data_IF_931025035108
#
_entry.id   IF_931025035108
#
_cell.length_a   1.000
_cell.length_b   1.000
_cell.length_c   1.000
_cell.angle_alpha   90.00
_cell.angle_beta   90.00
_cell.angle_gamma   90.00
#
_symmetry.space_group_name_H-M   'P 1'
#
loop_
_entity.id
_entity.type
_entity.pdbx_description
1 polymer ?
#
# COMPACT_ATOMS: atom_id res chain seq x y z
N UNK A 1 -6.29 -17.54 -35.86
CA UNK A 1 -7.38 -17.71 -34.65
C UNK A 1 -6.97 -16.74 -33.62
N UNK A 2 -8.08 -15.93 -33.05
CA UNK A 2 -7.47 -14.99 -32.36
C UNK A 2 -7.43 -15.68 -30.64
N UNK A 3 -6.29 -15.75 -30.11
CA UNK A 3 -6.73 -15.88 -28.41
C UNK A 3 -7.86 -15.27 -27.98
N UNK A 4 -8.32 -15.81 -27.55
CA UNK A 4 -9.72 -15.37 -26.50
C UNK A 4 -8.77 -15.57 -25.18
N UNK A 5 -8.30 -14.12 -24.80
CA UNK A 5 -8.40 -13.50 -23.64
C UNK A 5 -9.40 -14.05 -22.93
N UNK A 6 -9.58 -14.93 -21.98
CA UNK A 6 -10.71 -15.08 -21.26
C UNK A 6 -10.25 -13.78 -19.94
N UNK A 7 -11.05 -12.49 -20.03
CA UNK A 7 -11.09 -11.73 -19.42
C UNK A 7 -11.00 -12.50 -17.89
N UNK A 8 -9.33 -12.54 -17.27
CA UNK A 8 -9.57 -12.58 -15.94
C UNK A 8 -11.00 -11.90 -15.41
N UNK A 9 -11.60 -12.39 -14.38
CA UNK A 9 -12.30 -12.42 -13.62
C UNK A 9 -11.57 -11.18 -12.72
N UNK A 10 -12.49 -9.74 -13.04
CA UNK A 10 -11.82 -8.80 -12.28
C UNK A 10 -12.06 -9.61 -10.81
N UNK A 11 -10.85 -9.88 -10.05
CA UNK A 11 -10.63 -10.24 -8.47
C UNK A 11 -11.52 -9.34 -7.66
N UNK A 12 -12.65 -9.34 -7.35
CA UNK A 12 -13.41 -8.29 -6.33
C UNK A 12 -12.43 -8.16 -5.37
N UNK A 13 -11.74 -6.84 -5.48
CA UNK A 13 -10.67 -6.55 -4.06
C UNK A 13 -11.66 -6.33 -3.33
N UNK A 14 -12.33 -6.74 -2.52
CA UNK A 14 -13.36 -6.18 -1.26
C UNK A 14 -12.62 -5.24 -0.64
N UNK A 15 -13.25 -4.49 0.26
CA UNK A 15 -13.13 -4.19 1.74
C UNK A 15 -12.34 -4.88 2.43
N UNK A 16 -12.65 -6.31 2.78
CA UNK A 16 -12.31 -6.87 3.23
C UNK A 16 -11.01 -7.52 3.24
N UNK A 17 -10.72 -7.83 2.06
CA UNK A 17 -9.36 -7.97 1.32
C UNK A 17 -8.03 -7.19 1.53
N UNK A 18 -8.80 -6.08 1.39
CA UNK A 18 -7.87 -4.79 1.68
C UNK A 18 -7.43 -4.40 2.93
N UNK A 19 -8.62 -4.38 3.86
CA UNK A 19 -8.59 -4.53 5.38
C UNK A 19 -7.65 -6.04 5.86
N UNK A 20 -7.23 -6.58 5.34
CA UNK A 20 -6.31 -8.00 5.56
C UNK A 20 -5.03 -7.41 5.37
N UNK A 21 -4.65 -6.45 5.03
CA UNK A 21 -3.32 -5.97 5.09
C UNK A 21 -3.08 -5.08 6.29
N UNK A 22 -4.22 -4.59 6.76
CA UNK A 22 -3.59 -3.91 8.21
C UNK A 22 -3.32 -5.25 9.01
N UNK A 23 -3.23 -6.28 8.80
CA UNK A 23 -3.03 -6.96 9.76
C UNK A 23 -1.43 -8.38 9.17
N UNK A 24 -0.57 -7.26 8.69
CA UNK A 24 0.96 -8.03 7.83
C UNK A 24 1.56 -7.87 8.80
N UNK A 25 2.71 -8.66 9.18
CA UNK A 25 3.24 -8.51 10.08
C UNK A 25 5.10 -8.73 9.67
N UNK A 26 5.71 -7.58 9.74
CA UNK A 26 7.40 -7.81 9.67
C UNK A 26 8.24 -8.84 10.73
N UNK A 27 9.01 -9.40 10.17
CA UNK A 27 9.16 -10.98 10.61
C UNK A 27 10.67 -10.23 11.05
N UNK A 28 11.59 -9.13 10.12
CA UNK A 28 12.90 -9.08 10.02
C UNK A 28 13.40 -8.13 11.36
N UNK A 29 12.41 -7.27 11.57
CA UNK A 29 12.70 -5.93 12.91
C UNK A 29 12.11 -4.75 12.10
N UNK A 30 11.57 -4.74 10.54
CA UNK A 30 11.07 -3.57 9.76
C UNK A 30 9.62 -2.96 10.95
N UNK A 31 9.52 -1.65 11.07
CA UNK A 31 8.27 -1.27 11.72
C UNK A 31 7.11 -2.06 10.92
N UNK A 32 5.79 -2.59 11.72
CA UNK A 32 4.61 -2.86 10.78
C UNK A 32 4.49 -1.99 10.29
N UNK A 33 3.80 -0.93 10.58
CA UNK A 33 3.19 0.33 9.75
C UNK A 33 4.09 0.58 8.32
N UNK A 34 4.96 0.84 8.61
CA UNK A 34 5.65 0.84 7.25
C UNK A 34 5.47 -0.61 6.24
N UNK A 35 5.89 -1.83 6.85
CA UNK A 35 5.85 -3.10 6.18
C UNK A 35 3.95 -2.82 5.65
N UNK A 36 3.55 -2.40 6.08
CA UNK A 36 2.18 -2.67 5.88
C UNK A 36 1.94 -1.82 4.84
N UNK A 37 2.18 -0.34 4.58
CA UNK A 37 2.02 0.51 3.96
C UNK A 37 2.81 -0.26 2.51
N UNK A 38 4.05 -0.57 2.70
CA UNK A 38 4.54 -1.20 1.48
C UNK A 38 4.32 -2.44 0.49
N UNK A 39 3.76 -3.34 1.52
CA UNK A 39 2.90 -4.29 0.67
C UNK A 39 1.64 -4.05 0.08
N UNK A 40 0.57 -2.64 0.71
CA UNK A 40 -0.49 -2.78 0.22
C UNK A 40 -0.06 -1.66 -1.38
N UNK A 41 1.01 -1.21 -0.88
CA UNK A 41 1.67 -0.51 -1.83
C UNK A 41 2.17 -1.35 -3.57
N UNK A 42 2.52 -2.55 -2.98
CA UNK A 42 3.00 -3.56 -3.97
C UNK A 42 1.92 -5.08 -4.72
N UNK A 43 0.64 -4.50 -4.17
CA UNK A 43 -0.39 -5.34 -4.08
C UNK A 43 -1.62 -4.74 -4.93
N UNK A 44 -1.74 -3.80 -4.44
CA UNK A 44 -3.32 -3.30 -4.96
C UNK A 44 -2.94 -1.87 -5.83
N UNK A 45 -3.68 -1.51 -6.35
CA UNK A 45 -4.49 -0.09 -7.84
C UNK A 45 -4.71 0.83 -6.78
N UNK A 46 -3.53 2.13 -7.01
CA UNK A 46 -3.79 3.54 -6.76
C UNK A 46 -5.30 3.27 -5.84
N UNK A 47 -6.39 3.20 -6.78
CA UNK A 47 -7.97 3.52 -5.89
C UNK A 47 -7.85 2.30 -4.88
N UNK A 48 -7.63 1.74 -4.76
CA UNK A 48 -7.94 0.25 -3.53
C UNK A 48 -6.57 0.94 -2.48
N UNK A 49 -5.48 1.74 -3.03
CA UNK A 49 -4.38 1.93 -1.93
C UNK A 49 -5.30 3.20 -1.07
N UNK A 50 -5.99 4.24 -2.20
CA UNK A 50 -6.69 4.99 -1.02
C UNK A 50 -7.40 4.56 0.45
N UNK A 51 -8.27 3.58 -0.41
CA UNK A 51 -9.12 2.98 0.16
C UNK A 51 -8.64 2.01 1.84
N UNK A 52 -7.15 1.91 1.51
CA UNK A 52 -6.29 1.01 2.56
C UNK A 52 -5.74 1.97 3.35
N UNK A 53 -5.11 3.36 3.17
CA UNK A 53 -4.77 4.07 3.93
C UNK A 53 -5.80 5.01 4.21
N UNK A 54 -7.33 5.19 4.24
CA UNK A 54 -8.26 5.33 5.22
C UNK A 54 -8.03 4.36 6.41
N UNK A 55 -8.78 3.37 6.01
CA UNK A 55 -9.11 2.01 7.33
C UNK A 55 -7.58 2.36 7.96
N UNK A 56 -5.99 2.64 7.51
CA UNK A 56 -4.70 2.57 7.97
C UNK A 56 -4.55 3.70 9.14
N UNK A 57 -5.41 4.85 9.13
CA UNK A 57 -5.35 5.85 9.44
C UNK A 57 -6.64 6.17 10.51
N UNK A 58 -7.84 5.64 10.16
CA UNK A 58 -8.85 5.13 11.18
C UNK A 58 -8.05 4.36 12.30
N UNK A 59 -7.24 3.22 12.34
CA UNK A 59 -6.60 2.91 13.24
C UNK A 59 -5.20 3.44 14.40
N UNK A 60 -5.34 4.44 13.38
CA UNK A 60 -4.07 5.32 14.55
C UNK A 60 -2.42 4.83 14.18
N UNK A 61 -2.72 4.84 12.92
CA UNK A 61 -0.74 3.54 12.41
C UNK A 61 -0.18 4.99 12.17
N UNK A 62 1.09 4.35 11.94
CA UNK A 62 1.75 5.79 11.53
C UNK A 62 2.35 5.64 10.39
N UNK A 63 1.64 6.60 9.40
CA UNK A 63 2.17 6.74 8.32
C UNK A 63 3.27 7.08 7.65
N UNK A 64 4.36 7.88 9.18
CA UNK A 64 6.05 7.70 8.49
C UNK A 64 7.09 6.97 9.20
N UNK A 65 5.94 6.06 9.71
CA UNK A 65 7.25 4.80 10.45
C UNK A 65 7.70 4.50 9.27
N UNK A 66 9.56 4.10 9.58
CA UNK A 66 10.43 3.69 8.81
C UNK A 66 10.65 2.08 8.59
N UNK A 67 11.49 2.46 7.70
CA UNK A 67 11.78 1.06 7.22
C UNK A 67 13.37 0.98 8.00
N UNK A 68 13.96 -0.72 7.88
CA UNK A 68 15.49 -0.77 8.36
C UNK A 68 16.40 -0.06 7.89
N UNK A 69 16.16 0.78 6.73
CA UNK A 69 17.32 1.95 6.34
C UNK A 69 17.06 3.19 6.64
N UNK A 70 15.89 3.36 7.24
CA UNK A 70 15.91 4.65 7.69
C UNK A 70 14.71 5.48 6.98
N UNK A 71 14.37 4.74 6.31
CA UNK A 71 13.40 5.63 5.25
C UNK A 71 12.00 5.37 5.30
N UNK A 72 10.99 6.45 4.96
CA UNK A 72 9.59 5.93 5.26
C UNK A 72 8.78 5.16 3.90
N UNK A 73 8.16 5.19 3.80
CA UNK A 73 7.01 4.35 3.20
C UNK A 73 6.92 5.31 1.21
N UNK A 74 6.70 6.58 1.96
CA UNK A 74 6.64 7.90 0.80
C UNK A 74 8.28 8.20 0.11
N UNK A 75 9.36 7.97 1.18
CA UNK A 75 10.22 8.54 0.22
C UNK A 75 11.02 7.49 -0.93
N UNK A 76 10.80 6.08 -0.36
CA UNK A 76 11.22 4.90 -0.99
C UNK A 76 10.00 4.59 -2.29
N UNK A 77 8.89 4.56 -2.08
CA UNK A 77 7.61 4.89 -3.22
C UNK A 77 7.86 6.09 -3.97
N UNK A 78 8.24 7.20 -3.52
CA UNK A 78 8.71 8.27 -4.96
C UNK A 78 9.71 7.74 -5.81
N UNK A 79 10.70 7.04 -5.19
CA UNK A 79 12.02 6.91 -6.26
C UNK A 79 11.15 6.00 -7.25
N UNK A 80 10.50 5.37 -7.15
CA UNK A 80 10.10 4.55 -8.09
C UNK A 80 8.88 5.16 -9.98
N UNK A 81 9.36 3.94 -10.65
CA UNK A 81 8.50 5.33 -11.58
C UNK A 81 7.17 5.09 -11.94
N UNK A 82 6.59 4.38 -11.13
CA UNK A 82 5.01 4.06 -10.95
C UNK A 82 4.41 4.44 -9.52
N UNK A 83 4.95 4.83 -8.89
CA UNK A 83 5.03 5.22 -7.15
C UNK A 83 4.82 6.51 -7.20
N UNK A 84 4.43 7.62 -8.61
CA UNK A 84 4.02 8.88 -8.47
C UNK A 84 2.64 8.95 -7.46
N UNK A 85 1.90 8.12 -8.53
CA UNK A 85 0.34 8.42 -7.58
C UNK A 85 0.21 8.46 -5.98
N UNK A 86 0.66 7.00 -5.72
CA UNK A 86 0.68 6.69 -4.52
C UNK A 86 1.53 6.97 -3.35
N UNK A 87 2.31 8.15 -4.07
CA UNK A 87 3.51 9.01 -3.46
C UNK A 87 2.17 10.24 -2.79
N UNK A 88 1.45 10.73 -3.69
CA UNK A 88 0.95 11.68 -3.78
C UNK A 88 -0.58 11.46 -2.67
N UNK A 89 -0.81 9.81 -2.94
CA UNK A 89 -1.68 9.09 -1.92
C UNK A 89 -0.98 9.03 -0.08
N UNK A 90 -0.37 9.04 0.03
CA UNK A 90 0.70 9.32 0.91
C UNK A 90 0.92 10.37 1.11
N UNK A 91 1.23 11.47 0.72
CA UNK A 91 0.95 13.22 0.88
C UNK A 91 -0.13 13.54 1.36
N UNK A 92 -1.07 13.18 0.70
CA UNK A 92 -2.51 13.72 0.77
C UNK A 92 -3.22 13.21 2.55
N UNK A 93 -2.38 12.05 2.68
CA UNK A 93 -2.94 11.29 3.83
C UNK A 93 -2.00 11.70 5.40
N UNK A 94 -0.63 13.18 4.76
CA UNK A 94 0.21 13.21 5.65
C UNK A 94 1.22 13.08 5.87
N UNK A 95 2.04 11.97 5.42
CA UNK A 95 3.50 11.73 5.37
C UNK A 95 4.51 12.71 4.51
N UNK A 96 5.49 12.59 5.42
CA UNK A 96 6.50 13.57 5.01
C UNK A 96 7.96 13.21 5.07
#
# INVERSE_FOLDING_TARGET
>A
MRKDKEKVVDEVWTEDHIKSYLNVRSYDGTAEDFHMVMKAYQSMKADDFVTFIDFFREQGRDINASGKDGRTALEVIATHRHGVEYADILRAAGAK
#
